data_IF_136165640797
#
_entry.id   IF_136165640797
#
_cell.length_a   1.000
_cell.length_b   1.000
_cell.length_c   1.000
_cell.angle_alpha   90.00
_cell.angle_beta   90.00
_cell.angle_gamma   90.00
#
_symmetry.space_group_name_H-M   'P 1'
#
loop_
_entity.id
_entity.type
_entity.pdbx_description
1 polymer ?
#
# COMPACT_ATOMS: atom_id res chain seq x y z
N UNK A 1 4.82 -12.26 -7.38
CA UNK A 1 4.93 -10.80 -6.87
C UNK A 1 6.06 -10.72 -6.01
N UNK A 2 6.37 -10.51 -5.03
CA UNK A 2 7.52 -10.67 -3.96
C UNK A 2 8.89 -11.00 -4.75
N UNK A 3 9.15 -12.41 -4.73
CA UNK A 3 9.83 -13.29 -6.21
C UNK A 3 9.83 -12.59 -7.58
N UNK A 4 9.09 -11.80 -8.56
CA UNK A 4 9.13 -11.78 -9.71
C UNK A 4 9.92 -10.06 -9.54
N UNK A 5 9.27 -9.21 -8.15
CA UNK A 5 9.76 -8.09 -8.21
C UNK A 5 11.57 -8.04 -7.88
N UNK A 6 11.84 -8.78 -7.18
CA UNK A 6 13.53 -9.10 -7.08
C UNK A 6 13.67 -9.47 -8.48
N UNK A 7 13.47 -9.83 -9.38
CA UNK A 7 13.79 -10.51 -10.40
C UNK A 7 13.92 -9.45 -11.36
N UNK A 8 12.80 -8.75 -11.66
CA UNK A 8 12.96 -7.68 -12.87
C UNK A 8 13.33 -6.34 -12.52
N UNK A 9 13.39 -6.24 -11.23
CA UNK A 9 14.51 -5.01 -10.68
C UNK A 9 16.28 -5.16 -11.06
N UNK A 10 16.39 -6.28 -12.04
CA UNK A 10 18.19 -6.29 -12.09
C UNK A 10 18.85 -6.29 -10.97
N UNK A 11 18.46 -6.74 -10.36
CA UNK A 11 19.95 -6.50 -8.64
C UNK A 11 19.71 -4.84 -8.58
N UNK A 12 18.45 -3.80 -8.71
CA UNK A 12 18.27 -2.70 -8.08
C UNK A 12 17.56 -3.02 -6.87
N UNK A 13 18.20 -2.42 -5.36
CA UNK A 13 17.54 -2.28 -4.21
C UNK A 13 16.39 -1.51 -4.12
N UNK A 14 15.21 -2.38 -3.94
CA UNK A 14 13.91 -1.59 -3.64
C UNK A 14 13.98 -1.41 -2.09
N UNK A 15 13.40 -0.05 -2.14
CA UNK A 15 14.41 0.36 -0.85
C UNK A 15 11.97 0.64 -0.51
N UNK A 16 10.91 0.94 -0.88
CA UNK A 16 9.77 0.97 -0.65
C UNK A 16 8.63 0.21 -1.37
N UNK A 17 7.55 -0.10 -1.14
CA UNK A 17 6.90 -1.33 -1.55
C UNK A 17 5.51 -0.48 -1.26
N UNK A 18 4.28 0.40 -1.94
CA UNK A 18 3.16 0.87 -1.41
C UNK A 18 2.43 -0.12 -2.20
N UNK A 19 1.46 -0.79 -1.33
CA UNK A 19 0.05 -1.02 -1.79
C UNK A 19 -0.92 -1.04 -1.24
N UNK A 20 -2.48 -0.65 -1.86
CA UNK A 20 -3.46 -0.21 -1.81
C UNK A 20 -4.11 -1.33 -0.55
N UNK A 21 -4.37 -0.61 0.24
CA UNK A 21 -4.85 -1.83 1.39
C UNK A 21 -6.42 -1.53 1.90
N UNK A 22 -7.00 -2.62 1.91
CA UNK A 22 -8.06 -2.69 2.88
C UNK A 22 -8.04 -3.65 4.28
N UNK A 23 -7.88 -5.02 4.04
CA UNK A 23 -7.49 -6.37 5.00
C UNK A 23 -6.23 -6.52 5.00
N UNK A 24 -5.04 -6.06 4.16
CA UNK A 24 -3.44 -6.01 4.38
C UNK A 24 -3.05 -7.38 3.65
N UNK A 25 -3.93 -8.31 3.01
CA UNK A 25 -3.31 -9.53 2.82
C UNK A 25 -2.63 -9.61 1.58
N UNK A 26 -2.55 -8.62 0.52
CA UNK A 26 -1.77 -8.47 -0.20
C UNK A 26 -0.10 -7.71 0.73
N UNK A 27 -0.60 -6.82 1.34
CA UNK A 27 0.76 -6.30 2.02
C UNK A 27 1.86 -6.86 3.07
N UNK A 28 0.59 -8.23 3.73
CA UNK A 28 1.19 -9.04 4.11
C UNK A 28 1.96 -10.11 3.58
N UNK A 29 1.35 -10.99 2.83
CA UNK A 29 1.81 -11.78 1.42
C UNK A 29 3.57 -10.87 0.74
N UNK A 30 3.02 -10.08 0.29
CA UNK A 30 4.40 -9.31 0.17
C UNK A 30 5.27 -9.16 1.07
N UNK A 31 5.28 -8.64 2.18
CA UNK A 31 6.29 -8.76 3.26
C UNK A 31 6.59 -9.79 3.52
N UNK A 32 6.06 -11.15 3.79
CA UNK A 32 6.65 -12.24 3.65
C UNK A 32 7.33 -13.17 2.24
N UNK A 33 7.01 -13.28 1.67
CA UNK A 33 7.72 -13.80 0.17
C UNK A 33 8.85 -12.28 0.34
N UNK A 34 9.42 -11.37 0.68
CA UNK A 34 10.74 -10.17 0.74
C UNK A 34 10.98 -10.59 2.08
N UNK A 35 10.60 -11.40 2.74
CA UNK A 35 11.25 -11.66 3.89
C UNK A 35 12.55 -13.08 3.63
N UNK A 36 11.42 -14.02 2.89
CA UNK A 36 12.25 -15.49 2.59
C UNK A 36 12.96 -15.07 1.43
N UNK A 37 13.36 -13.93 0.50
CA UNK A 37 14.13 -13.44 -0.21
C UNK A 37 15.43 -13.28 0.57
N UNK A 38 14.88 -12.80 1.41
CA UNK A 38 16.69 -12.15 2.31
C UNK A 38 16.85 -13.03 3.01
N UNK A 39 16.17 -13.94 3.46
CA UNK A 39 16.47 -14.93 4.65
C UNK A 39 17.42 -16.22 3.66
N UNK A 40 17.31 -15.73 2.22
CA UNK A 40 17.55 -16.92 1.23
C UNK A 40 18.90 -15.87 0.97
N UNK A 41 19.42 -15.05 1.47
CA UNK A 41 20.50 -14.15 0.94
C UNK A 41 20.46 -13.05 -1.13
N UNK A 42 18.85 -13.73 -1.32
CA UNK A 42 18.83 -13.26 -2.44
C UNK A 42 18.46 -12.01 -2.88
N UNK A 43 18.39 -11.19 -1.62
CA UNK A 43 18.49 -9.66 -1.66
C UNK A 43 19.01 -9.01 0.03
N UNK A 44 19.31 -8.07 -0.42
CA UNK A 44 19.98 -7.66 0.76
C UNK A 44 19.58 -7.68 2.21
N UNK A 45 18.35 -6.86 1.78
CA UNK A 45 17.23 -6.49 3.35
C UNK A 45 16.13 -6.21 2.60
N UNK A 46 14.94 -6.18 3.66
CA UNK A 46 13.41 -6.53 2.90
C UNK A 46 13.42 -4.81 2.73
N UNK A 47 12.55 -4.60 1.74
CA UNK A 47 11.88 -2.92 1.68
C UNK A 47 11.02 -2.63 2.71
N UNK A 48 10.95 -1.44 2.71
CA UNK A 48 9.82 -0.82 3.76
C UNK A 48 8.58 -1.19 3.14
N UNK A 49 7.51 -1.36 4.02
CA UNK A 49 6.03 -1.96 3.44
C UNK A 49 5.44 -0.62 3.52
N UNK A 50 4.51 0.11 2.94
CA UNK A 50 3.57 1.19 2.61
C UNK A 50 2.01 0.81 2.80
N UNK A 51 1.33 1.18 3.92
CA UNK A 51 -0.50 1.14 3.73
C UNK A 51 -0.71 2.00 2.99
N UNK A 52 -1.70 2.10 1.64
CA UNK A 52 -2.38 3.70 1.07
C UNK A 52 -3.78 3.18 1.51
N UNK A 53 -4.09 4.17 2.07
CA UNK A 53 -5.68 4.00 2.93
C UNK A 53 -6.16 4.92 2.10
N UNK A 54 -7.61 5.22 1.73
CA UNK A 54 -9.18 5.81 1.74
C UNK A 54 -9.04 6.42 2.59
N UNK A 55 -8.95 7.80 3.23
CA UNK A 55 -8.89 8.90 4.20
C UNK A 55 -10.09 8.45 4.93
N UNK A 56 -11.41 8.08 3.99
CA UNK A 56 -12.75 7.91 4.66
C UNK A 56 -12.43 6.29 5.47
N UNK A 57 -11.81 5.57 5.46
CA UNK A 57 -11.52 4.26 5.84
C UNK A 57 -10.04 4.17 6.34
N UNK A 58 -9.25 4.71 7.06
CA UNK A 58 -8.00 4.77 7.10
C UNK A 58 -7.43 3.95 8.75
N UNK A 59 -7.43 2.45 8.79
CA UNK A 59 -7.78 2.03 9.87
C UNK A 59 -6.05 2.17 10.71
N UNK A 60 -5.85 1.32 9.82
CA UNK A 60 -4.03 1.13 10.02
C UNK A 60 -2.81 2.65 10.05
N UNK A 61 -3.62 4.00 9.18
CA UNK A 61 -2.97 5.05 9.52
C UNK A 61 -3.33 5.47 10.85
N UNK A 62 -4.86 5.33 11.58
CA UNK A 62 -4.86 5.76 12.63
C UNK A 62 -4.68 5.19 13.85
N UNK A 63 -4.37 3.44 13.48
CA UNK A 63 -3.78 2.83 14.42
C UNK A 63 -1.91 3.00 14.94
N UNK A 64 -1.35 3.72 13.51
CA UNK A 64 0.11 3.45 13.69
C UNK A 64 0.19 4.61 14.52
N UNK A 65 -0.61 5.81 14.97
CA UNK A 65 -0.43 7.21 15.67
C UNK A 65 -0.50 6.85 16.94
N UNK A 66 -1.08 5.17 17.69
CA UNK A 66 -1.49 5.04 18.61
C UNK A 66 0.13 5.00 19.30
N UNK A 67 0.29 4.63 20.69
CA UNK A 67 1.37 4.48 21.54
C UNK A 67 2.46 3.58 21.61
N UNK A 68 1.47 2.20 21.54
CA UNK A 68 1.79 0.73 21.84
C UNK A 68 0.75 -0.07 20.69
N UNK A 69 1.30 -1.33 20.58
CA UNK A 69 0.85 -2.29 19.51
C UNK A 69 -0.67 -2.89 19.91
N UNK A 70 -0.71 -2.94 21.58
CA UNK A 70 -2.16 -3.51 22.14
C UNK A 70 -2.74 -2.29 21.47
N UNK A 71 -2.69 -1.03 21.76
CA UNK A 71 -3.58 0.02 21.47
C UNK A 71 -4.01 -0.21 19.60
N UNK A 72 -2.58 -0.61 19.05
CA UNK A 72 -2.75 -0.38 17.70
C UNK A 72 -3.41 -0.98 17.22
N UNK A 73 -4.12 -2.78 17.74
CA UNK A 73 -4.54 -3.46 17.41
C UNK A 73 -6.17 -3.48 17.50
N UNK A 74 -6.38 -2.63 18.74
CA UNK A 74 -7.78 -2.42 18.80
C UNK A 74 -8.51 -1.43 18.09
N UNK A 75 -7.35 -0.49 17.91
CA UNK A 75 -7.86 0.67 17.10
C UNK A 75 -8.89 0.38 16.33
N UNK A 76 -10.31 1.30 16.15
CA UNK A 76 -11.48 1.51 15.16
C UNK A 76 -11.48 3.00 14.68
N UNK A 77 -11.98 2.68 13.39
CA UNK A 77 -12.26 4.35 12.76
C UNK A 77 -14.02 3.78 12.45
N UNK A 78 -14.98 5.34 11.93
CA UNK A 78 -15.62 4.95 11.87
C UNK A 78 -15.53 5.42 10.36
N UNK A 79 -15.52 3.86 9.12
CA UNK A 79 -15.80 3.99 7.54
C UNK A 79 -16.82 4.66 7.27
N UNK A 80 -16.17 5.66 6.33
CA UNK A 80 -17.29 6.66 5.53
C UNK A 80 -17.51 6.63 4.17
N UNK A 81 -18.52 6.97 3.27
CA UNK A 81 -18.44 6.70 1.80
C UNK A 81 -17.03 7.44 0.84
N UNK A 82 -16.62 6.26 0.33
CA UNK A 82 -15.25 6.75 -0.85
C UNK A 82 -15.55 6.50 -2.33
N UNK A 83 -14.80 7.29 -3.36
CA UNK A 83 -14.96 6.41 -4.77
C UNK A 83 -13.90 5.46 -4.01
N UNK A 84 -12.92 5.03 -3.33
CA UNK A 84 -12.37 3.71 -3.37
C UNK A 84 -13.07 2.79 -2.71
N UNK A 85 -13.97 2.59 -3.34
CA UNK A 85 -15.35 1.60 -1.57
C UNK A 85 -14.85 0.38 -1.22
N UNK A 86 -13.90 -0.13 -2.50
CA UNK A 86 -13.09 -1.15 -2.48
C UNK A 86 -12.18 -1.44 -1.30
N UNK A 87 -12.05 -0.63 -0.38
CA UNK A 87 -10.97 -0.10 0.61
C UNK A 87 -11.56 0.14 2.05
N UNK A 88 -12.90 0.03 1.76
CA UNK A 88 -13.63 0.11 3.61
C UNK A 88 -13.01 -1.37 4.08
N UNK A 89 -12.45 -0.60 5.34
CA UNK A 89 -12.11 -1.06 6.84
C UNK A 89 -12.22 -0.92 7.42
N UNK A 90 -12.68 -0.87 8.80
CA UNK A 90 -13.07 -0.27 10.21
C UNK A 90 -12.09 -0.65 11.50
N UNK A 91 -10.92 -1.38 11.14
CA UNK A 91 -10.45 -2.20 11.89
C UNK A 91 -9.12 -2.83 11.27
N UNK A 92 -7.27 -2.52 11.81
CA UNK A 92 -6.44 -2.82 11.50
C UNK A 92 -6.26 -4.56 11.25
N UNK A 93 -5.98 -5.29 10.54
CA UNK A 93 -5.53 -6.87 10.79
C UNK A 93 -4.31 -6.99 11.52
N UNK A 94 -4.56 -7.95 12.33
CA UNK A 94 -2.96 -8.25 12.84
C UNK A 94 -1.87 -8.28 12.01
N UNK A 95 -2.42 -9.15 10.90
CA UNK A 95 -0.96 -9.59 9.83
C UNK A 95 -0.64 -8.31 9.16
N UNK A 96 -1.63 -7.11 8.69
CA UNK A 96 -1.26 -6.13 8.26
C UNK A 96 0.00 -5.21 9.28
N UNK A 97 -0.52 -5.41 10.34
CA UNK A 97 0.38 -4.43 11.53
C UNK A 97 1.43 -5.20 11.79
N UNK A 98 1.71 -6.78 11.75
CA UNK A 98 3.02 -7.35 11.97
C UNK A 98 3.96 -6.92 10.73
N UNK A 99 3.27 -7.02 9.33
CA UNK A 99 3.91 -6.78 8.00
C UNK A 99 4.88 -5.02 8.19
N UNK A 100 3.90 -4.52 8.68
CA UNK A 100 4.40 -2.96 8.89
C UNK A 100 5.57 -2.86 9.92
N UNK A 101 5.14 -3.30 11.08
CA UNK A 101 6.23 -3.67 12.19
C UNK A 101 7.32 -3.70 11.98
N UNK A 102 7.54 -5.12 11.26
CA UNK A 102 8.52 -5.88 10.99
C UNK A 102 9.62 -5.14 9.68
N UNK A 103 8.91 -4.69 8.87
CA UNK A 103 9.40 -3.96 7.68
C UNK A 103 10.14 -2.41 8.07
N UNK A 104 9.47 -1.62 9.54
CA UNK A 104 9.54 -0.22 10.05
C UNK A 104 9.00 0.51 8.78
N UNK A 105 7.68 -0.20 8.44
CA UNK A 105 6.96 0.42 7.65
C UNK A 105 5.97 1.36 7.79
N UNK A 106 4.86 2.14 6.89
CA UNK A 106 3.66 3.00 7.89
C UNK A 106 2.56 3.12 6.41
N UNK A 107 1.53 3.41 7.81
CA UNK A 107 0.25 3.88 6.75
C UNK A 107 -0.15 5.11 6.14
N UNK A 108 -0.81 5.34 4.85
CA UNK A 108 -0.56 6.90 4.24
C UNK A 108 -2.00 6.56 3.71
N UNK A 109 -2.76 7.95 4.49
CA UNK A 109 -4.24 7.97 4.36
C UNK A 109 -4.36 9.06 3.42
N UNK A 110 -5.26 8.82 1.79
CA UNK A 110 -5.32 9.23 0.75
C UNK A 110 -6.98 9.96 0.69
N UNK A 111 -7.47 11.57 0.33
CA UNK A 111 -8.75 11.71 0.16
C UNK A 111 -9.10 11.35 -1.02
N UNK A 112 -10.69 11.85 -0.87
CA UNK A 112 -11.09 11.23 -2.22
C UNK A 112 -10.56 12.18 -3.87
N UNK A 113 -10.44 13.49 -3.60
CA UNK A 113 -10.23 14.27 -4.44
C UNK A 113 -8.64 14.09 -4.83
N UNK A 114 -7.54 13.38 -4.25
CA UNK A 114 -6.44 13.01 -4.55
C UNK A 114 -6.18 11.83 -5.32
N UNK A 115 -6.67 11.20 -4.65
CA UNK A 115 -7.30 9.85 -5.69
C UNK A 115 -7.75 9.97 -6.72
N UNK A 116 -8.76 10.75 -6.91
CA UNK A 116 -9.48 10.97 -8.67
C UNK A 116 -8.32 11.93 -9.43
N UNK A 117 -7.79 12.80 -8.59
CA UNK A 117 -6.92 13.48 -9.46
C UNK A 117 -5.57 12.71 -10.17
N UNK A 118 -5.14 11.68 -8.93
CA UNK A 118 -4.13 10.78 -9.47
C UNK A 118 -4.89 9.78 -10.79
N UNK A 119 -6.00 9.32 -10.36
CA UNK A 119 -7.04 7.99 -11.61
C UNK A 119 -6.57 9.64 -13.33
N UNK A 120 -7.34 10.39 -12.70
CA UNK A 120 -7.06 11.58 -14.18
C UNK A 120 -5.74 11.81 -14.62
N UNK A 121 -4.52 11.52 -13.63
CA UNK A 121 -3.27 11.60 -14.22
C UNK A 121 -3.04 10.36 -15.21
N UNK A 122 -3.66 9.15 -14.51
CA UNK A 122 -2.72 7.87 -15.22
C UNK A 122 -3.81 7.59 -16.57
N UNK A 123 -5.05 8.04 -16.63
CA UNK A 123 -6.03 7.66 -17.77
C UNK A 123 -5.45 8.77 -19.02
N UNK A 124 -4.57 9.74 -18.35
CA UNK A 124 -3.66 10.34 -19.82
C UNK A 124 -3.04 9.80 -19.94
N UNK A 125 -2.19 9.50 -19.26
CA UNK A 125 -1.25 8.12 -19.90
C UNK A 125 -1.45 6.74 -20.38
N UNK A 126 -2.70 6.69 -20.81
CA UNK A 126 -3.34 5.36 -21.08
C UNK A 126 -3.44 4.41 -19.81
N UNK A 127 -3.55 4.60 -18.78
CA UNK A 127 -3.56 3.87 -17.55
C UNK A 127 -5.00 3.68 -17.05
N UNK A 128 -5.84 3.38 -17.86
CA UNK A 128 -7.07 3.49 -16.43
C UNK A 128 -7.16 2.16 -15.36
N UNK A 129 -7.11 2.95 -14.04
CA UNK A 129 -6.39 1.88 -12.89
C UNK A 129 -7.75 2.34 -12.13
N UNK A 130 -8.54 1.35 -11.24
CA UNK A 130 -9.58 1.78 -10.40
C UNK A 130 -9.20 1.91 -8.79
N UNK A 131 -9.85 1.58 -7.99
CA UNK A 131 -9.02 2.20 -6.31
C UNK A 131 -7.55 1.95 -5.78
N UNK A 132 -7.28 1.15 -6.96
CA UNK A 132 -5.28 1.39 -6.72
C UNK A 132 -4.57 2.75 -6.81
N UNK A 133 -5.44 3.48 -7.75
CA UNK A 133 -4.58 5.15 -7.66
C UNK A 133 -4.63 5.60 -6.41
N UNK A 134 -5.44 4.75 -5.54
CA UNK A 134 -4.52 5.35 -3.50
C UNK A 134 -2.41 4.78 -3.91
N UNK A 135 -2.73 3.86 -4.11
CA UNK A 135 -1.50 3.08 -3.65
C UNK A 135 -0.43 3.75 -4.85
N UNK A 136 -0.59 4.36 -6.01
CA UNK A 136 0.38 5.28 -6.88
C UNK A 136 0.27 6.65 -6.15
N UNK A 137 -0.60 6.78 -5.77
CA UNK A 137 -0.57 8.60 -5.25
C UNK A 137 0.53 8.77 -4.23
N UNK A 138 0.24 7.59 -3.14
CA UNK A 138 1.56 7.29 -2.32
C UNK A 138 2.49 7.29 -2.71
N UNK A 139 2.84 6.18 -4.01
CA UNK A 139 4.35 5.86 -4.07
C UNK A 139 5.11 7.00 -4.95
N UNK A 140 3.80 8.11 -5.95
CA UNK A 140 4.74 9.38 -6.27
C UNK A 140 5.15 10.04 -5.55
N UNK A 141 4.29 10.46 -4.17
CA UNK A 141 5.05 11.25 -3.53
C UNK A 141 6.17 10.67 -2.38
N UNK A 142 6.21 9.34 -2.58
CA UNK A 142 7.17 8.84 -1.79
C UNK A 142 8.43 8.75 -2.89
N UNK A 143 8.23 8.85 -3.95
CA UNK A 143 9.67 8.64 -5.05
C UNK A 143 9.92 10.18 -5.13
N UNK A 144 9.12 11.12 -5.48
CA UNK A 144 9.85 12.74 -4.87
C UNK A 144 10.74 13.05 -4.18
N UNK A 145 10.40 12.41 -3.22
CA UNK A 145 11.10 12.88 -1.60
C UNK A 145 12.37 12.09 -1.22
N UNK A 146 12.43 10.87 -1.74
CA UNK A 146 13.40 9.99 -1.43
C UNK A 146 14.55 9.75 -2.43
N UNK A 147 14.78 9.93 -3.55
CA UNK A 147 15.41 9.75 -4.44
C UNK A 147 15.63 8.28 -4.99
N UNK A 148 14.85 7.39 -4.30
CA UNK A 148 15.20 6.20 -3.84
C UNK A 148 14.48 4.47 -5.02
N UNK A 149 14.68 3.94 -4.81
CA UNK A 149 13.30 3.07 -5.88
C UNK A 149 12.13 2.34 -5.19
N UNK A 150 10.97 3.11 -5.27
CA UNK A 150 9.47 2.76 -4.84
C UNK A 150 8.66 2.04 -5.64
N UNK A 151 8.19 1.26 -5.33
CA UNK A 151 7.13 0.19 -6.31
C UNK A 151 6.01 0.43 -5.81
N UNK A 152 5.20 0.63 -6.50
CA UNK A 152 3.58 0.50 -6.54
C UNK A 152 3.29 -0.49 -6.51
N UNK A 153 2.15 -1.38 -5.84
CA UNK A 153 1.45 -2.17 -6.16
C UNK A 153 0.54 -2.50 -6.77
N UNK A 154 -0.28 -2.73 -7.90
CA UNK A 154 -2.05 -2.40 -8.70
C UNK A 154 -2.34 -3.83 -8.20
N UNK A 155 -3.75 -3.85 -7.91
CA UNK A 155 -4.52 -4.81 -7.93
C UNK A 155 -5.65 -5.38 -8.71
N UNK A 156 -5.97 -4.52 -9.81
CA UNK A 156 -7.13 -4.62 -10.67
C UNK A 156 -6.78 -3.57 -11.62
N UNK A 157 -7.19 -4.06 -12.86
CA UNK A 157 -7.20 -3.07 -14.05
C UNK A 157 -8.69 -2.68 -14.30
N UNK A 158 -8.40 -0.68 -14.52
CA UNK A 158 -9.91 0.26 -14.59
C UNK A 158 -11.27 -0.68 -15.28
N UNK A 159 -11.35 -1.61 -15.74
CA UNK A 159 -11.74 -2.08 -16.72
C UNK A 159 -13.14 -2.28 -16.23
N UNK A 160 -13.15 -2.47 -14.53
CA UNK A 160 -14.26 -2.86 -13.21
C UNK A 160 -15.60 -1.62 -13.34
N UNK A 161 -14.98 -0.54 -13.94
CA UNK A 161 -15.60 1.04 -13.34
C UNK A 161 -16.71 1.17 -14.71
N UNK A 162 -16.40 0.20 -15.93
CA UNK A 162 -16.88 0.72 -17.43
C UNK A 162 -18.18 -0.10 -17.58
N UNK A 163 -18.57 -0.73 -16.71
CA UNK A 163 -20.45 -1.01 -16.82
C UNK A 163 -21.38 -0.96 -15.73
N UNK A 164 -21.38 -0.09 -15.84
CA UNK A 164 -22.30 0.80 -15.25
C UNK A 164 -22.99 2.07 -15.52
#
# INVERSE_FOLDING_TARGET
MAYELARDVAGRRIDTVVAPTSRADLLAGIGRGFRELAAAGLIAREPRLVAAEAAAAAPFTAALRRPDRAVQERTRVAAKPTVAFSLGEERPCRQGLDALWRSGGTAVAVDDEAILAEQRRLAAEGLLLEPSAVGVAVARAEARTSGALVVAIDTATGLKGLVG
#
